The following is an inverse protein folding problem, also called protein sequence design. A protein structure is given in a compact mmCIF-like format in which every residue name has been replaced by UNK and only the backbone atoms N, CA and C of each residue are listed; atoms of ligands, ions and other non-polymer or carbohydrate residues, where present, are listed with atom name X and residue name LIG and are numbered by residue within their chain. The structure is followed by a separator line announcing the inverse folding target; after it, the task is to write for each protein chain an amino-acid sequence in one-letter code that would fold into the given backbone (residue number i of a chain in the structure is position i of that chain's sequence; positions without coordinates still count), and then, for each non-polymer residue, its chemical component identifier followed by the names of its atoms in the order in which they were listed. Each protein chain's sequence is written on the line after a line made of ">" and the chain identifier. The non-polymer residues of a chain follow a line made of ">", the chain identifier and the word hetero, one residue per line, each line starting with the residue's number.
data_IF_837051467806
#
_entry.id   IF_837051467806
#
_cell.length_a   1.000
_cell.length_b   1.000
_cell.length_c   1.000
_cell.angle_alpha   90.00
_cell.angle_beta   90.00
_cell.angle_gamma   90.00
#
_symmetry.space_group_name_H-M   'P 1'
#
loop_
_entity.id
_entity.type
_entity.pdbx_description
1 polymer ?
#
# COMPACT_ATOMS: atom_id res chain seq x y z
N UNK A 1 54.08 1.03 34.19
CA UNK A 1 52.93 0.74 33.22
C UNK A 1 51.49 1.67 33.53
N UNK A 2 51.19 2.32 32.26
CA UNK A 2 50.09 2.98 33.11
C UNK A 2 48.42 2.09 33.11
N UNK A 3 47.97 1.65 33.70
CA UNK A 3 46.65 0.97 34.08
C UNK A 3 45.75 1.56 33.62
N UNK A 4 44.86 1.81 32.16
CA UNK A 4 43.50 2.60 31.73
C UNK A 4 42.76 1.67 32.60
N UNK A 5 41.95 2.87 33.09
CA UNK A 5 40.95 2.35 34.18
C UNK A 5 39.29 1.83 32.91
N UNK A 6 38.92 0.63 32.93
CA UNK A 6 38.25 0.60 32.40
C UNK A 6 36.43 0.99 33.23
N UNK A 7 35.82 2.20 32.29
CA UNK A 7 34.68 2.99 33.04
C UNK A 7 33.40 2.22 32.11
N UNK A 8 32.80 1.26 32.80
CA UNK A 8 31.78 0.46 32.54
C UNK A 8 31.00 1.76 33.00
N UNK A 9 29.39 1.07 32.21
CA UNK A 9 28.30 2.10 32.20
C UNK A 9 27.99 1.54 34.14
N UNK A 10 27.01 1.97 34.42
CA UNK A 10 26.15 1.54 35.37
C UNK A 10 24.74 1.01 35.15
N UNK A 11 24.20 0.04 35.93
CA UNK A 11 22.96 -0.42 35.73
C UNK A 11 21.59 0.82 35.19
N UNK A 12 22.29 1.96 36.49
CA UNK A 12 21.12 2.66 36.11
C UNK A 12 20.97 3.41 34.81
N UNK A 13 22.42 3.51 34.27
CA UNK A 13 22.16 4.54 33.26
C UNK A 13 22.10 3.54 31.61
N UNK A 14 22.28 2.49 31.91
CA UNK A 14 21.80 1.60 30.72
C UNK A 14 20.07 1.26 31.10
N UNK A 15 19.41 1.15 31.89
CA UNK A 15 17.72 1.53 32.43
C UNK A 15 17.18 2.65 31.90
N UNK A 16 17.83 3.88 31.89
CA UNK A 16 17.53 5.21 31.34
C UNK A 16 17.65 5.38 30.06
N UNK A 17 18.62 4.43 29.29
CA UNK A 17 19.20 5.02 27.89
C UNK A 17 17.77 3.92 27.62
N UNK A 18 17.43 2.53 27.68
CA UNK A 18 16.57 1.31 27.51
C UNK A 18 14.91 2.27 27.22
N UNK A 19 14.78 3.20 28.19
CA UNK A 19 13.68 4.01 29.00
C UNK A 19 13.07 5.05 27.97
N UNK A 20 14.11 5.36 27.60
CA UNK A 20 14.40 6.55 26.54
C UNK A 20 13.76 6.07 24.62
N UNK A 21 14.74 4.96 24.60
CA UNK A 21 14.35 4.31 23.52
C UNK A 21 13.07 3.59 23.29
N UNK A 22 12.53 2.88 24.29
CA UNK A 22 11.31 2.36 24.49
C UNK A 22 10.04 3.34 23.94
N UNK A 23 10.61 4.57 24.79
CA UNK A 23 9.09 6.09 24.46
C UNK A 23 9.33 6.05 23.12
N UNK A 24 10.27 6.48 22.49
CA UNK A 24 10.73 6.66 21.11
C UNK A 24 9.85 6.00 20.34
N UNK A 25 11.02 4.44 20.38
CA UNK A 25 9.91 3.52 19.90
C UNK A 25 8.73 3.62 19.73
N UNK A 26 7.71 3.53 21.03
CA UNK A 26 6.35 3.62 20.76
C UNK A 26 5.52 4.76 19.70
N UNK A 27 6.55 5.98 19.45
CA UNK A 27 5.85 6.96 18.61
C UNK A 27 6.34 6.51 17.16
N UNK A 28 7.86 6.40 17.00
CA UNK A 28 8.24 5.80 15.88
C UNK A 28 7.54 4.81 14.86
N UNK A 29 7.48 3.54 15.82
CA UNK A 29 7.00 2.05 14.65
C UNK A 29 5.63 2.25 14.16
N UNK A 30 4.86 3.13 14.90
CA UNK A 30 3.35 3.14 14.03
C UNK A 30 3.51 4.44 13.23
N UNK A 31 4.08 5.16 13.51
CA UNK A 31 4.36 6.31 12.38
C UNK A 31 5.24 5.79 11.08
N UNK A 32 6.17 5.20 11.23
CA UNK A 32 6.95 4.86 10.20
C UNK A 32 5.87 3.68 9.40
N UNK A 33 4.99 2.64 10.07
CA UNK A 33 4.38 1.72 9.15
C UNK A 33 3.15 2.52 8.28
N UNK A 34 2.59 3.67 8.88
CA UNK A 34 1.94 4.02 8.58
C UNK A 34 2.21 4.78 7.25
N UNK A 35 3.78 5.61 7.12
CA UNK A 35 4.24 5.91 6.29
C UNK A 35 4.42 4.72 4.61
N UNK A 36 4.75 4.03 5.27
CA UNK A 36 5.08 2.53 4.37
C UNK A 36 3.63 2.01 3.62
N UNK A 37 2.42 2.07 4.20
CA UNK A 37 1.02 1.43 4.03
C UNK A 37 0.98 2.73 2.93
N UNK A 38 1.23 4.11 3.20
CA UNK A 38 0.67 5.09 2.23
C UNK A 38 1.41 5.38 0.65
N UNK A 39 2.94 4.65 1.03
CA UNK A 39 3.65 4.52 -0.11
C UNK A 39 2.94 2.94 -0.82
N UNK A 40 2.70 2.20 -0.06
CA UNK A 40 1.85 0.97 -0.90
C UNK A 40 0.73 1.31 -1.73
N UNK A 41 -0.20 1.74 -0.91
CA UNK A 41 -1.10 2.43 -1.41
C UNK A 41 -1.23 3.16 -3.03
N UNK A 42 -0.27 4.33 -2.92
CA UNK A 42 0.16 5.27 -4.19
C UNK A 42 0.21 4.09 -4.95
N UNK A 43 1.00 2.61 -4.97
CA UNK A 43 1.71 1.80 -5.45
C UNK A 43 0.17 1.16 -6.30
N UNK A 44 -0.50 0.60 -5.27
CA UNK A 44 -1.52 -0.05 -5.72
C UNK A 44 -2.83 0.65 -6.80
N UNK A 45 -3.24 1.95 -6.13
CA UNK A 45 -3.79 3.05 -6.70
C UNK A 45 -3.01 3.44 -8.51
N UNK A 46 -1.56 3.46 -8.23
CA UNK A 46 -0.84 3.25 -9.70
C UNK A 46 -1.29 2.00 -10.40
N UNK A 47 -1.26 0.78 -9.85
CA UNK A 47 -1.87 -0.40 -10.61
C UNK A 47 -3.18 -0.60 -11.51
N UNK A 48 -3.51 -0.01 -10.56
CA UNK A 48 -5.33 0.40 -10.77
C UNK A 48 -5.58 1.18 -12.01
N UNK A 49 -4.84 2.32 -12.15
CA UNK A 49 -4.92 3.37 -13.22
C UNK A 49 -4.23 2.57 -14.48
N UNK A 50 -3.12 2.00 -14.28
CA UNK A 50 -1.99 1.05 -15.41
C UNK A 50 -3.58 0.19 -16.06
N UNK A 51 -4.33 -0.63 -15.01
CA UNK A 51 -5.37 -1.52 -15.15
C UNK A 51 -6.57 -1.01 -16.18
N UNK A 52 -6.72 0.21 -15.75
CA UNK A 52 -8.08 1.04 -16.22
C UNK A 52 -7.14 1.05 -17.57
N UNK A 53 -6.16 1.65 -18.10
CA UNK A 53 -5.98 2.60 -19.01
C UNK A 53 -5.93 0.99 -19.87
N UNK A 54 -5.01 -0.02 -19.95
CA UNK A 54 -5.25 -1.29 -20.32
C UNK A 54 -6.68 -1.91 -21.18
N UNK A 55 -8.04 -1.58 -20.55
CA UNK A 55 -9.18 -1.61 -20.81
C UNK A 55 -9.29 -0.26 -21.37
N UNK A 56 -9.33 0.53 -21.69
CA UNK A 56 -9.36 1.81 -22.86
C UNK A 56 -8.64 1.13 -23.76
N UNK A 57 -7.19 0.59 -23.51
CA UNK A 57 -6.66 0.49 -24.84
C UNK A 57 -7.39 -0.91 -25.60
N UNK A 58 -7.96 -1.77 -25.13
CA UNK A 58 -8.88 -2.86 -25.45
C UNK A 58 -9.96 -2.23 -25.91
N UNK A 59 -10.74 -1.47 -25.35
CA UNK A 59 -11.95 -0.72 -25.94
C UNK A 59 -11.81 -0.41 -26.98
N UNK A 60 -10.33 0.73 -27.27
CA UNK A 60 -10.24 1.59 -29.07
C UNK A 60 -9.88 0.21 -29.79
N UNK A 61 -9.27 -0.90 -29.49
CA UNK A 61 -9.07 -2.28 -31.05
C UNK A 61 -10.30 -2.89 -30.92
N UNK A 62 -11.18 -3.09 -30.13
CA UNK A 62 -12.30 -4.14 -30.56
C UNK A 62 -13.57 -3.77 -29.97
N UNK A 63 -13.62 -2.39 -29.77
CA UNK A 63 -15.20 -1.88 -29.16
C UNK A 63 -15.86 -2.58 -27.86
N UNK A 64 -15.22 -2.80 -27.58
CA UNK A 64 -15.53 -3.92 -26.24
C UNK A 64 -14.11 -3.83 -24.92
N UNK A 65 -14.88 -4.05 -23.72
CA UNK A 65 -13.87 -4.70 -22.68
C UNK A 65 -13.55 -5.73 -22.43
N UNK A 66 -14.74 -6.30 -23.08
CA UNK A 66 -14.26 -7.90 -22.50
C UNK A 66 -12.71 -8.38 -23.46
N UNK A 67 -12.04 -9.26 -22.82
CA UNK A 67 -11.23 -10.10 -23.34
C UNK A 67 -9.72 -8.52 -22.76
N UNK A 68 -9.88 -7.90 -21.87
CA UNK A 68 -9.36 -6.94 -21.18
C UNK A 68 -8.07 -7.97 -20.29
N UNK A 69 -6.71 -7.99 -20.57
CA UNK A 69 -5.95 -9.07 -19.70
C UNK A 69 -5.03 -7.67 -18.93
N UNK A 70 -5.15 -8.00 -17.62
CA UNK A 70 -4.59 -7.09 -16.64
C UNK A 70 -3.04 -8.11 -15.96
N UNK A 71 -3.02 -9.29 -16.66
CA UNK A 71 -1.84 -10.06 -15.80
C UNK A 71 -0.47 -9.56 -15.93
N UNK A 72 -0.26 -8.56 -16.75
CA UNK A 72 1.17 -7.91 -16.82
C UNK A 72 1.33 -6.99 -16.05
N UNK A 73 0.05 -6.31 -15.32
CA UNK A 73 0.11 -5.65 -14.15
C UNK A 73 0.16 -6.16 -12.38
N UNK A 74 1.58 -6.10 -12.21
CA UNK A 74 1.87 -7.08 -11.06
C UNK A 74 2.16 -5.45 -9.68
N UNK A 75 1.70 -6.03 -8.34
CA UNK A 75 1.45 -5.02 -6.99
C UNK A 75 1.81 -6.16 -5.97
N UNK A 76 2.55 -5.59 -5.41
CA UNK A 76 3.44 -6.76 -4.14
C UNK A 76 2.60 -6.94 -3.01
N UNK A 77 1.73 -5.98 -2.96
CA UNK A 77 0.88 -5.71 -1.54
C UNK A 77 -0.76 -5.90 -1.84
N UNK A 78 -1.37 -5.91 -3.02
CA UNK A 78 -2.36 -5.77 -3.52
C UNK A 78 -2.81 -6.95 -4.59
N UNK A 79 -4.06 -7.58 -4.98
CA UNK A 79 -4.18 -8.46 -5.68
C UNK A 79 -5.09 -7.80 -6.65
N UNK A 80 -4.85 -7.41 -8.09
CA UNK A 80 -5.54 -7.22 -9.05
C UNK A 80 -6.53 -8.12 -9.63
N UNK A 81 -8.37 -7.43 -10.10
CA UNK A 81 -9.00 -7.89 -10.30
C UNK A 81 -9.71 -7.46 -11.17
N UNK A 82 -10.78 -8.15 -12.22
CA UNK A 82 -11.77 -7.28 -12.84
C UNK A 82 -13.12 -8.10 -12.47
N UNK A 83 -13.37 -7.33 -11.31
CA UNK A 83 -14.98 -7.96 -10.64
C UNK A 83 -16.31 -7.82 -11.32
N UNK A 84 -15.91 -6.50 -12.41
CA UNK A 84 -17.58 -6.37 -13.71
C UNK A 84 -16.26 -6.16 -14.91
N UNK A 85 -16.66 -7.20 -16.02
CA UNK A 85 -16.01 -7.02 -17.21
C UNK A 85 -16.77 -7.44 -17.89
N UNK A 86 -17.52 -6.47 -19.47
CA UNK A 86 -18.53 -6.25 -20.16
C UNK A 86 -18.48 -5.84 -21.07
N UNK A 87 -18.94 -5.74 -22.27
CA UNK A 87 -18.53 -4.85 -23.48
C UNK A 87 -18.56 -3.60 -23.36
N UNK A 88 -19.05 -2.75 -22.30
CA UNK A 88 -19.47 -1.66 -22.11
C UNK A 88 -18.98 -0.88 -21.07
N UNK A 89 -18.60 -1.65 -20.23
CA UNK A 89 -18.53 -1.58 -18.42
C UNK A 89 -17.28 -2.43 -18.24
N UNK A 90 -16.57 -1.65 -16.77
CA UNK A 90 -15.54 -2.14 -15.91
C UNK A 90 -15.00 -1.86 -14.71
N UNK A 91 -15.06 -2.90 -13.88
CA UNK A 91 -14.44 -2.06 -12.78
C UNK A 91 -13.25 -2.87 -12.49
N UNK A 92 -11.96 -2.35 -12.31
CA UNK A 92 -10.89 -2.78 -11.81
C UNK A 92 -11.08 -2.47 -9.89
N UNK A 93 -10.52 -3.34 -9.47
CA UNK A 93 -10.47 -3.73 -7.98
C UNK A 93 -9.20 -4.06 -7.56
N UNK A 94 -8.78 -3.66 -6.68
CA UNK A 94 -7.20 -3.70 -6.17
C UNK A 94 -7.64 -3.99 -4.34
N UNK A 95 -7.44 -5.28 -4.06
CA UNK A 95 -7.80 -5.74 -2.81
C UNK A 95 -6.26 -6.20 -1.68
N UNK A 96 -5.85 -5.32 -0.57
CA UNK A 96 -4.78 -5.45 0.42
C UNK A 96 -4.74 -6.71 0.41
N UNK A 97 -3.19 -7.22 0.86
CA UNK A 97 -2.61 -8.37 0.95
C UNK A 97 -1.61 -8.44 2.17
N UNK A 98 -1.23 -9.28 2.70
CA UNK A 98 -0.18 -8.90 3.70
C UNK A 98 -0.35 -8.18 4.37
N UNK A 99 0.77 -7.15 4.43
CA UNK A 99 0.99 -6.47 5.58
C UNK A 99 0.49 -4.92 5.84
N UNK A 100 -0.34 -5.50 4.25
CA UNK A 100 -1.11 -3.88 3.66
C UNK A 100 -2.93 -4.63 4.17
N UNK A 101 -2.97 -5.65 4.59
CA UNK A 101 -4.28 -6.12 4.82
C UNK A 101 -5.13 -5.43 5.69
N UNK A 102 -4.14 -4.65 6.58
CA UNK A 102 -4.89 -3.48 8.09
C UNK A 102 -4.85 -2.03 7.86
N UNK A 103 -4.86 -1.68 6.41
CA UNK A 103 -4.93 -0.65 6.01
C UNK A 103 -6.33 -0.18 6.55
N UNK A 104 -6.94 1.06 6.74
CA UNK A 104 -8.20 1.40 6.62
C UNK A 104 -8.94 1.55 5.02
N UNK A 105 -8.23 1.88 3.99
CA UNK A 105 -8.28 1.88 3.13
C UNK A 105 -8.96 0.82 2.27
N UNK A 106 -8.98 -0.25 2.96
CA UNK A 106 -9.57 -1.79 2.00
C UNK A 106 -8.90 -1.91 0.99
N UNK A 107 -10.07 -2.45 0.14
CA UNK A 107 -9.93 -2.78 -0.76
C UNK A 107 -10.58 -1.27 -2.27
N UNK A 108 -9.56 -1.01 -2.66
CA UNK A 108 -9.89 0.50 -3.80
C UNK A 108 -10.35 -0.14 -4.79
N UNK A 109 -11.23 0.39 -5.75
CA UNK A 109 -11.53 0.66 -7.29
C UNK A 109 -11.83 1.60 -8.00
N UNK A 110 -11.70 1.30 -9.12
CA UNK A 110 -11.49 2.27 -10.43
C UNK A 110 -12.50 1.70 -11.52
N UNK A 111 -14.23 2.44 -11.77
CA UNK A 111 -14.70 2.24 -12.71
C UNK A 111 -14.46 3.02 -14.24
N UNK A 112 -15.19 2.22 -15.26
CA UNK A 112 -15.22 2.67 -16.67
C UNK A 112 -15.76 4.11 -16.39
N UNK A 113 -16.40 5.03 -15.73
CA UNK A 113 -16.45 5.95 -15.89
C UNK A 113 -15.52 7.02 -14.86
N UNK A 114 -14.27 6.65 -14.32
CA UNK A 114 -13.30 7.11 -13.46
C UNK A 114 -13.84 7.30 -12.34
N UNK A 115 -14.79 6.69 -11.92
CA UNK A 115 -15.25 6.75 -10.04
C UNK A 115 -14.20 5.78 -9.42
N UNK A 116 -13.57 6.48 -8.47
CA UNK A 116 -12.73 5.91 -7.68
C UNK A 116 -14.00 5.56 -6.07
N UNK A 117 -13.47 4.35 -5.59
CA UNK A 117 -13.84 3.94 -4.50
C UNK A 117 -12.95 3.58 -3.34
N UNK A 118 -13.41 3.24 -1.92
CA UNK A 118 -12.33 2.90 -0.81
C UNK A 118 -12.79 2.32 0.29
N UNK A 119 -12.60 1.53 1.12
CA UNK A 119 -13.02 1.45 2.48
C UNK A 119 -13.12 2.77 3.27
N UNK A 120 -12.60 3.78 3.56
CA UNK A 120 -12.03 4.45 3.84
C UNK A 120 -12.22 5.94 2.99
N UNK A 121 -12.51 7.37 4.22
CA UNK A 121 -12.13 8.57 3.28
C UNK A 121 -10.85 8.96 2.96
N UNK A 122 -11.02 9.47 2.20
CA UNK A 122 -8.87 10.45 1.97
C UNK A 122 -8.28 8.95 1.11
N UNK A 123 -8.90 8.01 0.77
CA UNK A 123 -7.30 7.15 0.40
C UNK A 123 -7.30 7.65 -1.04
N UNK A 124 -7.98 8.19 -1.69
CA UNK A 124 -7.02 8.62 -3.09
C UNK A 124 -6.69 10.20 -3.22
N UNK A 125 -6.01 10.53 -2.16
CA UNK A 125 -5.99 11.86 -2.28
C UNK A 125 -4.30 11.68 -1.74
#
# INVERSE_FOLDING_TARGET
>A
MCRATQSGFSLIELLIAVAIVGILAAVAIPSYRAQIQESRRSAGQTALLEAAQLAERQFTTTNAYTGTDISGVDVEFYTLTLPTLTATTYTVSAAPTGPQATDPCGTMTVTHTGARTAGATDCWD
#
